data_IF_278944183367
#
_entry.id   IF_278944183367
#
_cell.length_a   1.000
_cell.length_b   1.000
_cell.length_c   1.000
_cell.angle_alpha   90.00
_cell.angle_beta   90.00
_cell.angle_gamma   90.00
#
_symmetry.space_group_name_H-M   'P 1'
#
loop_
_entity.id
_entity.type
_entity.pdbx_description
1 polymer ?
#
# COMPACT_ATOMS: atom_id res chain seq x y z
N UNK A 1 -9.93 -5.22 -13.76
CA UNK A 1 -8.67 -3.98 -13.45
C UNK A 1 -7.55 -4.39 -13.60
N UNK A 2 -7.27 -3.67 -14.85
CA UNK A 2 -5.71 -3.07 -15.29
C UNK A 2 -4.95 -1.93 -14.39
N UNK A 3 -3.53 -2.54 -14.10
CA UNK A 3 -2.72 -1.44 -13.77
C UNK A 3 -1.73 -1.06 -14.49
N UNK A 4 -1.46 0.29 -14.91
CA UNK A 4 -0.85 0.22 -16.01
C UNK A 4 0.90 1.32 -15.53
N UNK A 5 1.43 1.77 -15.67
CA UNK A 5 2.98 1.85 -15.36
C UNK A 5 3.72 2.09 -16.58
N UNK A 6 4.49 3.63 -16.45
CA UNK A 6 5.10 4.27 -17.31
C UNK A 6 6.47 4.26 -16.50
N UNK A 7 7.89 4.13 -17.41
CA UNK A 7 8.92 4.56 -17.03
C UNK A 7 9.80 5.16 -18.77
N UNK A 8 10.61 5.77 -17.95
CA UNK A 8 11.24 7.02 -19.16
C UNK A 8 12.90 7.18 -18.42
N UNK A 9 13.32 8.29 -19.38
CA UNK A 9 14.77 8.32 -18.53
C UNK A 9 14.65 9.31 -17.35
N UNK A 10 15.05 9.14 -16.08
CA UNK A 10 15.29 10.06 -15.03
C UNK A 10 15.34 11.41 -15.37
N UNK A 11 14.70 12.38 -14.70
CA UNK A 11 14.72 14.02 -14.90
C UNK A 11 14.14 14.28 -16.39
N UNK A 12 13.93 13.34 -17.18
CA UNK A 12 12.93 13.91 -18.87
C UNK A 12 11.83 14.62 -18.54
N UNK A 13 11.07 14.17 -17.56
CA UNK A 13 9.77 15.06 -17.09
C UNK A 13 9.63 16.27 -16.29
N UNK A 14 9.42 17.43 -16.54
CA UNK A 14 9.19 18.44 -15.52
C UNK A 14 7.63 18.49 -15.62
N UNK A 15 6.26 17.77 -16.10
CA UNK A 15 5.23 17.15 -15.17
C UNK A 15 5.07 15.74 -15.65
N UNK A 16 4.85 15.14 -14.30
CA UNK A 16 5.00 13.48 -14.93
C UNK A 16 3.71 13.11 -15.75
N UNK A 17 2.27 13.59 -14.48
CA UNK A 17 1.36 13.12 -14.98
C UNK A 17 0.99 14.00 -16.46
N UNK A 18 1.46 15.15 -17.36
CA UNK A 18 0.95 15.02 -18.90
C UNK A 18 2.21 14.78 -19.88
N UNK A 19 2.71 13.95 -19.01
CA UNK A 19 4.09 13.32 -20.08
C UNK A 19 3.50 11.69 -20.24
N UNK A 20 3.23 11.25 -18.91
CA UNK A 20 1.99 10.06 -19.28
C UNK A 20 0.70 9.55 -19.81
N UNK A 21 -0.12 10.73 -19.79
CA UNK A 21 -0.99 10.72 -20.63
C UNK A 21 -0.86 10.86 -21.98
N UNK A 22 0.17 11.53 -22.43
CA UNK A 22 0.80 11.47 -23.74
C UNK A 22 1.65 10.03 -24.13
N UNK A 23 2.17 9.28 -22.84
CA UNK A 23 2.59 8.08 -23.57
C UNK A 23 1.45 7.22 -23.66
N UNK A 24 0.75 7.24 -23.05
CA UNK A 24 -0.89 6.54 -23.72
C UNK A 24 -1.07 6.37 -25.08
N UNK A 25 -1.16 7.82 -25.30
CA UNK A 25 -1.03 7.53 -26.80
C UNK A 25 -0.06 7.27 -28.03
N UNK A 26 0.98 7.26 -26.88
CA UNK A 26 2.39 6.69 -28.05
C UNK A 26 2.88 8.19 -28.55
N UNK A 27 2.51 9.09 -28.05
CA UNK A 27 3.04 10.69 -28.10
C UNK A 27 4.40 10.80 -27.15
N UNK A 28 5.73 10.15 -27.34
CA UNK A 28 6.99 10.61 -26.87
C UNK A 28 7.56 11.79 -27.13
N UNK A 29 7.16 13.15 -27.46
CA UNK A 29 7.42 14.22 -28.57
C UNK A 29 8.57 14.51 -27.06
N UNK A 30 9.53 15.20 -27.12
CA UNK A 30 10.49 15.66 -26.05
C UNK A 30 11.17 14.36 -25.47
N UNK A 31 10.70 12.82 -25.07
CA UNK A 31 11.51 12.17 -24.65
C UNK A 31 13.02 11.87 -26.04
N UNK A 32 14.23 11.94 -24.96
CA UNK A 32 15.37 11.77 -25.87
C UNK A 32 15.56 10.08 -26.14
N UNK A 33 15.67 9.62 -26.88
CA UNK A 33 15.79 8.33 -27.21
C UNK A 33 16.99 7.62 -26.44
N UNK A 34 17.51 6.73 -24.92
CA UNK A 34 17.87 5.94 -24.43
C UNK A 34 18.48 4.73 -24.25
N UNK A 35 19.63 3.84 -24.67
CA UNK A 35 19.74 2.83 -24.61
C UNK A 35 19.56 2.30 -23.16
N UNK A 36 19.71 2.64 -22.31
CA UNK A 36 18.84 2.20 -20.77
C UNK A 36 17.29 1.85 -20.78
N UNK A 37 16.96 2.60 -21.91
CA UNK A 37 15.15 2.17 -21.49
C UNK A 37 15.29 0.99 -22.31
N UNK A 38 16.31 0.54 -23.41
CA UNK A 38 16.17 -0.50 -24.65
C UNK A 38 16.82 -1.63 -23.63
N UNK A 39 17.93 -1.67 -22.42
CA UNK A 39 18.05 -2.39 -21.55
C UNK A 39 17.56 -3.09 -20.67
N UNK A 40 16.52 -1.94 -19.96
CA UNK A 40 15.51 -2.09 -19.14
C UNK A 40 14.71 -2.71 -19.68
N UNK A 41 13.66 -2.46 -20.88
CA UNK A 41 13.15 -3.61 -21.91
C UNK A 41 13.45 -4.93 -21.45
N UNK A 42 14.79 -5.05 -21.88
CA UNK A 42 15.29 -6.48 -22.39
C UNK A 42 15.26 -7.22 -20.98
N UNK A 43 15.93 -6.38 -20.05
CA UNK A 43 16.04 -7.13 -18.56
C UNK A 43 14.37 -7.64 -18.28
N UNK A 44 13.24 -7.11 -18.77
CA UNK A 44 11.92 -7.25 -18.23
C UNK A 44 11.90 -8.72 -18.50
N UNK A 45 11.84 -8.69 -19.89
CA UNK A 45 11.37 -9.58 -20.60
C UNK A 45 12.12 -10.94 -20.43
N UNK A 46 13.45 -10.16 -19.96
CA UNK A 46 14.55 -11.88 -19.43
C UNK A 46 14.03 -12.17 -18.05
N UNK A 47 13.24 -11.14 -17.17
CA UNK A 47 12.66 -11.61 -15.48
C UNK A 47 11.77 -12.22 -15.64
N UNK A 48 10.45 -11.69 -16.71
CA UNK A 48 9.13 -11.95 -17.07
C UNK A 48 8.79 -12.42 -18.28
N UNK A 49 8.93 -13.11 -18.91
CA UNK A 49 9.19 -13.13 -20.30
C UNK A 49 7.62 -13.35 -20.87
N UNK A 50 6.29 -13.34 -19.77
CA UNK A 50 4.76 -12.97 -19.98
C UNK A 50 4.40 -11.87 -20.00
N UNK A 51 5.52 -10.89 -19.47
CA UNK A 51 4.87 -9.32 -20.05
C UNK A 51 5.21 -9.19 -21.58
N UNK A 52 5.52 -9.83 -22.52
CA UNK A 52 5.52 -9.63 -23.48
C UNK A 52 4.64 -9.26 -24.13
N UNK A 53 3.16 -9.28 -24.09
CA UNK A 53 1.79 -8.88 -24.64
C UNK A 53 1.74 -7.57 -23.87
N UNK A 54 1.78 -7.16 -22.86
CA UNK A 54 1.78 -6.01 -21.56
C UNK A 54 2.85 -5.00 -21.51
N UNK A 55 3.39 -5.26 -22.69
CA UNK A 55 4.82 -4.11 -22.88
C UNK A 55 4.59 -3.13 -24.04
N UNK A 56 4.23 -1.87 -24.02
CA UNK A 56 3.82 -0.89 -25.02
C UNK A 56 5.59 0.04 -24.80
N UNK A 57 6.04 0.70 -25.98
CA UNK A 57 5.34 0.75 -27.10
C UNK A 57 5.97 -0.40 -27.70
N UNK A 58 5.63 -0.98 -28.67
CA UNK A 58 5.94 -2.50 -29.67
C UNK A 58 7.22 -2.27 -30.24
N UNK A 59 8.12 -3.40 -29.94
CA UNK A 59 9.32 -3.65 -30.71
C UNK A 59 9.54 -4.91 -30.58
N UNK A 60 10.89 -4.63 -32.14
CA UNK A 60 11.43 -6.01 -32.59
C UNK A 60 11.44 -7.19 -31.41
N UNK A 61 11.94 -7.03 -30.10
CA UNK A 61 12.67 -7.93 -29.37
C UNK A 61 11.40 -8.45 -28.84
N UNK A 62 9.99 -8.30 -28.84
CA UNK A 62 9.08 -8.97 -28.44
C UNK A 62 8.52 -10.19 -29.12
N UNK A 63 9.26 -10.77 -30.43
CA UNK A 63 9.05 -12.09 -31.04
C UNK A 63 8.00 -11.71 -32.25
N UNK A 64 6.97 -11.82 -32.16
CA UNK A 64 5.77 -11.71 -32.77
C UNK A 64 5.44 -10.28 -32.86
N UNK A 65 5.45 -10.28 -34.50
CA UNK A 65 5.01 -9.27 -35.44
C UNK A 65 3.96 -8.60 -34.75
N UNK A 66 3.20 -7.83 -34.27
CA UNK A 66 1.91 -7.13 -33.84
C UNK A 66 1.93 -6.14 -35.28
N UNK A 67 0.91 -6.43 -36.05
CA UNK A 67 0.95 -5.50 -37.72
C UNK A 67 0.60 -4.23 -37.20
N UNK A 68 0.39 -3.58 -36.06
CA UNK A 68 -0.31 -2.11 -35.48
C UNK A 68 1.03 -1.58 -34.30
N UNK A 69 1.33 -0.59 -34.46
CA UNK A 69 1.81 0.21 -33.32
C UNK A 69 3.12 0.60 -33.97
N UNK A 70 3.66 1.70 -33.05
CA UNK A 70 5.14 2.33 -33.87
C UNK A 70 6.58 2.01 -33.22
N UNK A 71 7.40 1.09 -34.01
CA UNK A 71 8.45 0.71 -34.33
C UNK A 71 9.42 1.51 -33.14
N UNK A 72 9.58 3.18 -33.55
CA UNK A 72 10.57 3.90 -33.44
C UNK A 72 10.59 4.38 -31.76
N UNK A 73 10.19 4.15 -31.00
CA UNK A 73 9.67 4.78 -29.74
C UNK A 73 10.21 3.73 -28.66
N UNK A 74 10.47 2.69 -28.53
CA UNK A 74 10.91 1.59 -27.24
C UNK A 74 12.24 1.95 -27.28
N UNK A 75 13.12 2.87 -27.56
CA UNK A 75 14.20 2.79 -26.70
C UNK A 75 13.91 4.92 -26.10
N UNK A 76 12.46 5.10 -25.99
CA UNK A 76 12.01 6.10 -25.69
C UNK A 76 11.32 5.85 -23.93
N UNK A 77 10.67 5.20 -24.03
CA UNK A 77 9.98 5.17 -23.11
C UNK A 77 9.45 3.34 -23.41
N UNK A 78 9.04 2.82 -21.34
CA UNK A 78 8.48 1.91 -21.48
C UNK A 78 7.48 2.02 -21.17
N UNK A 79 5.97 1.53 -21.77
CA UNK A 79 4.60 0.98 -20.82
C UNK A 79 4.01 -0.38 -20.65
N UNK A 80 3.68 -0.51 -19.16
CA UNK A 80 3.43 -1.94 -19.08
C UNK A 80 2.05 -1.84 -18.53
N UNK A 81 1.24 -2.86 -19.04
CA UNK A 81 -0.05 -2.57 -18.65
C UNK A 81 -0.29 -4.16 -17.87
N UNK A 82 -0.40 -4.13 -16.59
CA UNK A 82 -0.38 -5.10 -15.84
C UNK A 82 -1.98 -5.87 -15.21
N UNK A 83 -2.49 -7.36 -15.18
CA UNK A 83 -3.75 -7.45 -14.20
C UNK A 83 -3.25 -7.06 -12.45
N UNK A 84 -5.01 -7.03 -12.31
CA UNK A 84 -4.55 -6.32 -10.40
C UNK A 84 -4.27 -8.10 -10.13
N UNK A 85 -3.24 -7.66 -8.98
CA UNK A 85 -2.52 -8.28 -8.42
C UNK A 85 -1.28 -9.16 -9.20
N UNK A 86 -0.66 -8.66 -10.09
CA UNK A 86 0.35 -9.54 -11.26
C UNK A 86 1.55 -9.38 -9.94
N UNK A 87 2.02 -10.75 -10.15
CA UNK A 87 3.50 -11.26 -8.68
C UNK A 87 4.52 -10.41 -9.61
N UNK A 88 5.05 -9.62 -9.37
CA UNK A 88 5.94 -8.39 -9.33
C UNK A 88 6.34 -6.83 -9.52
N UNK A 89 5.01 -6.56 -9.57
CA UNK A 89 4.63 -5.13 -9.26
C UNK A 89 5.45 -4.04 -8.91
N UNK A 90 6.29 -4.79 -7.50
CA UNK A 90 7.41 -3.71 -6.68
C UNK A 90 8.39 -3.75 -7.17
N UNK A 91 8.63 -5.24 -8.28
CA UNK A 91 10.35 -4.79 -8.94
C UNK A 91 9.93 -4.24 -10.07
N UNK A 92 9.90 -3.88 -10.49
CA UNK A 92 9.07 -2.99 -11.37
C UNK A 92 10.57 -1.75 -11.42
N UNK A 93 9.77 -0.83 -9.93
CA UNK A 93 10.56 -0.01 -10.31
C UNK A 93 11.49 0.37 -9.39
N UNK A 94 12.27 -0.67 -8.64
CA UNK A 94 13.41 -1.00 -8.04
C UNK A 94 14.32 -1.67 -9.16
N UNK A 95 13.86 -1.82 -10.28
CA UNK A 95 14.61 -2.78 -11.25
C UNK A 95 15.06 -1.64 -12.30
N UNK A 96 13.97 0.01 -12.20
CA UNK A 96 14.01 0.93 -13.54
C UNK A 96 15.33 1.71 -12.73
N UNK A 97 15.13 1.96 -11.60
CA UNK A 97 15.67 2.95 -11.15
C UNK A 97 16.89 2.87 -11.11
N UNK A 98 17.67 1.20 -11.11
CA UNK A 98 19.05 0.19 -11.52
C UNK A 98 19.19 0.68 -12.56
N UNK A 99 18.84 1.42 -13.52
CA UNK A 99 18.72 1.62 -15.00
C UNK A 99 18.75 3.73 -15.41
N UNK A 100 17.92 3.87 -14.13
CA UNK A 100 18.50 5.54 -13.87
C UNK A 100 16.81 5.94 -14.59
N UNK A 101 16.01 5.39 -14.61
CA UNK A 101 14.59 5.62 -15.26
C UNK A 101 13.99 5.94 -13.79
N UNK A 102 12.82 7.10 -14.44
CA UNK A 102 11.57 6.86 -13.49
C UNK A 102 10.72 6.40 -13.74
N UNK A 103 9.89 6.08 -13.01
CA UNK A 103 8.89 5.00 -13.02
C UNK A 103 7.26 5.89 -12.82
N UNK A 104 6.23 6.23 -12.90
CA UNK A 104 5.06 6.82 -12.68
C UNK A 104 4.06 5.95 -12.80
N UNK A 105 3.05 6.30 -12.01
CA UNK A 105 1.64 5.41 -11.76
C UNK A 105 0.35 6.34 -11.82
N UNK A 106 -0.35 6.37 -12.93
CA UNK A 106 -1.08 6.80 -13.35
C UNK A 106 -2.48 6.90 -12.27
N UNK A 107 -2.74 5.92 -11.88
CA UNK A 107 -3.59 5.49 -11.01
C UNK A 107 -3.57 6.20 -9.52
N UNK A 108 -2.28 6.57 -8.78
CA UNK A 108 -1.83 7.46 -8.11
C UNK A 108 -1.13 8.50 -8.54
N UNK A 109 -1.35 8.91 -9.69
CA UNK A 109 -0.76 10.22 -10.23
C UNK A 109 0.58 10.46 -9.41
N UNK A 110 1.77 9.92 -9.05
CA UNK A 110 2.86 9.96 -8.61
C UNK A 110 4.04 9.27 -9.62
N UNK A 111 5.34 9.79 -8.93
CA UNK A 111 6.56 9.33 -9.76
C UNK A 111 6.67 7.91 -8.31
N UNK A 112 7.15 7.09 -8.59
CA UNK A 112 7.40 5.84 -8.13
C UNK A 112 8.82 5.45 -7.99
N UNK A 113 9.01 6.08 -6.54
CA UNK A 113 10.45 5.58 -6.39
C UNK A 113 10.74 4.63 -5.93
N UNK A 114 12.02 4.40 -6.30
CA UNK A 114 12.65 2.89 -6.23
C UNK A 114 12.81 2.59 -4.57
N UNK A 115 11.64 1.28 -4.43
CA UNK A 115 10.97 0.94 -3.46
C UNK A 115 10.05 1.60 -2.76
N UNK A 116 9.05 2.19 -3.93
CA UNK A 116 7.84 2.41 -3.58
C UNK A 116 6.81 2.37 -4.63
N UNK A 117 6.04 1.74 -4.08
CA UNK A 117 4.77 0.75 -4.89
C UNK A 117 5.04 -0.34 -5.94
N UNK A 118 3.88 -1.44 -5.80
CA UNK A 118 2.86 -1.86 -5.11
C UNK A 118 2.99 -3.65 -4.74
N UNK A 119 4.20 -4.24 -4.78
CA UNK A 119 4.48 -5.26 -4.08
C UNK A 119 4.71 -5.73 -2.51
N UNK A 120 5.19 -4.49 -2.44
CA UNK A 120 5.04 -3.25 -0.84
C UNK A 120 4.42 -2.51 -0.48
N UNK A 121 3.68 -2.59 -1.63
CA UNK A 121 1.78 -2.12 -0.97
C UNK A 121 1.18 -3.66 -0.74
N UNK A 122 1.65 -4.05 0.73
CA UNK A 122 0.69 -4.15 2.02
C UNK A 122 1.14 -2.98 2.21
N UNK A 123 -0.63 -2.32 2.13
CA UNK A 123 -0.63 -0.73 2.65
C UNK A 123 0.01 -0.34 4.29
N UNK A 124 1.12 0.28 4.04
CA UNK A 124 1.61 1.37 5.16
C UNK A 124 1.86 2.86 4.43
N UNK A 125 -0.41 2.68 4.37
CA UNK A 125 -0.90 3.74 5.82
C UNK A 125 -0.64 2.54 6.81
N UNK A 126 0.72 3.11 7.27
CA UNK A 126 0.70 2.47 8.91
C UNK A 126 -0.68 3.66 9.44
N UNK A 127 -1.28 3.06 9.43
CA UNK A 127 -2.45 3.57 10.67
C UNK A 127 -1.83 3.85 11.80
N UNK A 128 -1.55 4.65 11.92
CA UNK A 128 -0.28 5.00 13.89
C UNK A 128 -1.34 4.86 14.83
N UNK A 129 -2.77 5.02 14.55
CA UNK A 129 -3.74 5.11 15.13
C UNK A 129 -5.40 5.05 14.49
N UNK A 130 -6.24 4.34 15.44
CA UNK A 130 -7.50 3.90 14.62
C UNK A 130 -8.39 4.28 16.53
N UNK A 131 -9.59 5.62 16.14
CA UNK A 131 -10.01 5.50 17.36
C UNK A 131 -11.89 5.54 16.95
N UNK A 132 -12.49 5.05 18.33
CA UNK A 132 -13.70 4.83 18.12
C UNK A 132 -14.05 4.00 19.77
N UNK A 133 -15.02 3.89 19.45
CA UNK A 133 -15.81 3.83 20.98
C UNK A 133 -16.83 2.44 20.87
N UNK A 134 -17.10 1.78 22.39
CA UNK A 134 -17.44 0.87 22.43
C UNK A 134 -18.30 0.66 23.63
N UNK A 135 -19.67 -0.37 23.94
CA UNK A 135 -20.54 -0.15 25.01
C UNK A 135 -19.44 -0.86 25.91
N UNK A 136 -19.49 -0.72 27.26
CA UNK A 136 -18.43 -0.86 28.21
C UNK A 136 -18.49 -2.81 28.19
N UNK A 137 -19.94 -3.82 28.42
CA UNK A 137 -19.68 -4.75 27.92
C UNK A 137 -19.36 -5.75 26.18
N UNK A 138 -18.77 -5.04 25.65
CA UNK A 138 -18.47 -5.46 24.68
C UNK A 138 -16.69 -5.36 24.51
N UNK A 139 -16.56 -4.63 25.63
CA UNK A 139 -14.69 -4.04 25.67
C UNK A 139 -13.81 -5.54 25.44
N UNK A 140 -14.97 -6.77 26.22
CA UNK A 140 -13.87 -7.68 26.57
C UNK A 140 -13.56 -8.68 24.76
N UNK A 141 -15.18 -8.23 24.09
CA UNK A 141 -15.26 -8.99 22.65
C UNK A 141 -14.72 -8.32 21.72
N UNK A 142 -14.28 -6.97 21.61
CA UNK A 142 -13.36 -6.36 20.95
C UNK A 142 -11.87 -6.70 21.32
N UNK A 143 -11.19 -6.89 22.33
CA UNK A 143 -9.84 -7.07 22.78
C UNK A 143 -9.22 -8.72 22.03
N UNK A 144 -10.92 -9.55 21.95
CA UNK A 144 -10.52 -10.83 21.94
C UNK A 144 -10.71 -11.29 20.31
N UNK A 145 -11.33 -10.29 19.81
CA UNK A 145 -11.47 -10.12 18.05
C UNK A 145 -10.40 -9.34 17.31
N UNK A 146 -9.76 -8.00 18.11
CA UNK A 146 -8.31 -7.65 18.09
C UNK A 146 -7.28 -8.85 18.09
N UNK A 147 -7.23 -9.72 18.88
CA UNK A 147 -6.21 -10.48 18.99
C UNK A 147 -6.61 -11.75 18.51
N UNK A 148 -7.24 -11.91 17.76
CA UNK A 148 -7.59 -12.97 16.79
C UNK A 148 -6.59 -12.39 15.25
N UNK A 149 -6.79 -10.99 14.96
CA UNK A 149 -6.72 -10.47 14.01
C UNK A 149 -5.07 -10.49 13.66
N UNK A 150 -4.28 -10.20 15.05
CA UNK A 150 -3.17 -10.16 15.22
C UNK A 150 -2.02 -11.60 15.61
N UNK A 151 -3.36 -12.45 15.81
CA UNK A 151 -2.58 -14.13 16.37
C UNK A 151 -1.71 -13.57 17.75
N UNK A 152 -2.55 -13.03 18.67
CA UNK A 152 -2.47 -12.55 20.15
C UNK A 152 -3.14 -13.94 20.53
N UNK A 153 -2.70 -14.75 21.60
CA UNK A 153 -3.31 -15.56 22.36
C UNK A 153 -4.03 -14.84 23.48
N UNK A 154 -4.81 -14.71 23.43
CA UNK A 154 -6.11 -14.14 24.75
C UNK A 154 -6.63 -14.98 25.20
N UNK A 155 -6.03 -15.06 27.06
CA UNK A 155 -6.63 -15.74 27.37
C UNK A 155 -7.49 -15.42 28.83
N UNK A 156 -7.27 -15.85 29.89
CA UNK A 156 -8.09 -15.72 31.19
C UNK A 156 -7.21 -14.51 32.01
N UNK A 157 -5.80 -14.57 31.93
CA UNK A 157 -4.93 -13.59 32.31
C UNK A 157 -5.58 -12.43 31.66
N UNK A 158 -5.51 -12.22 30.76
CA UNK A 158 -6.34 -11.13 29.92
C UNK A 158 -7.39 -10.71 30.36
N UNK A 159 -8.44 -11.43 30.68
CA UNK A 159 -9.96 -10.54 31.34
C UNK A 159 -9.47 -9.89 32.86
N UNK A 160 -8.53 -11.11 33.33
CA UNK A 160 -8.19 -10.59 34.89
C UNK A 160 -7.44 -9.14 34.72
N UNK A 161 -7.02 -8.92 33.77
CA UNK A 161 -6.15 -7.72 34.05
C UNK A 161 -7.31 -6.38 33.78
N UNK A 162 -8.04 -6.79 32.98
CA UNK A 162 -9.30 -5.72 32.69
C UNK A 162 -10.37 -5.44 33.77
N UNK A 163 -10.73 -6.33 34.62
CA UNK A 163 -11.36 -6.42 36.30
C UNK A 163 -10.73 -4.72 36.57
N UNK A 164 -11.69 -4.08 36.90
CA UNK A 164 -11.37 -2.71 38.03
C UNK A 164 -10.27 -1.49 36.81
N UNK A 165 -10.19 -1.97 35.15
CA UNK A 165 -9.08 -1.45 35.14
C UNK A 165 -9.24 0.74 34.58
N UNK A 166 -10.93 0.24 34.43
CA UNK A 166 -11.07 1.13 33.94
C UNK A 166 -12.25 2.18 35.04
N UNK A 167 -12.29 1.49 35.78
CA UNK A 167 -12.97 2.66 37.58
C UNK A 167 -11.95 4.09 37.25
N UNK A 168 -10.92 3.87 37.07
CA UNK A 168 -9.88 5.31 37.82
C UNK A 168 -10.06 6.35 36.12
N UNK A 169 -10.36 5.56 35.10
CA UNK A 169 -10.11 6.22 34.04
C UNK A 169 -11.46 7.27 33.16
N UNK A 170 -10.68 8.27 32.27
CA UNK A 170 -11.65 9.65 31.83
C UNK A 170 -11.01 10.00 31.00
N UNK A 171 -11.71 9.97 29.66
CA UNK A 171 -11.28 10.02 28.03
C UNK A 171 -10.86 11.36 28.28
N UNK A 172 -11.66 12.46 29.15
CA UNK A 172 -11.27 14.06 29.53
C UNK A 172 -10.23 14.23 29.54
N UNK A 173 -9.36 13.18 30.33
CA UNK A 173 -8.02 13.54 30.61
C UNK A 173 -6.87 12.85 30.53
N UNK A 174 -5.82 13.82 30.35
CA UNK A 174 -4.96 13.51 29.57
C UNK A 174 -4.05 12.51 30.18
N UNK A 175 -4.40 11.96 31.22
CA UNK A 175 -3.21 10.88 31.36
C UNK A 175 -4.63 10.00 32.23
N UNK A 176 -5.48 9.74 31.74
CA UNK A 176 -6.93 8.95 32.05
C UNK A 176 -7.11 7.75 31.67
N UNK A 177 -6.14 7.39 30.11
CA UNK A 177 -6.22 6.60 30.28
C UNK A 177 -5.60 4.93 30.44
N UNK A 178 -6.47 3.73 30.17
CA UNK A 178 -5.52 2.45 30.49
C UNK A 178 -5.53 1.74 29.60
N UNK A 179 -3.71 2.07 29.29
CA UNK A 179 -2.31 0.93 28.21
C UNK A 179 -2.46 -0.16 28.65
N UNK A 180 -3.21 -1.02 27.51
CA UNK A 180 -3.05 -2.43 27.11
C UNK A 180 -2.64 -3.17 25.99
N UNK A 181 -1.16 -3.49 26.32
CA UNK A 181 -0.10 -3.61 24.78
C UNK A 181 -0.70 -5.25 24.67
N UNK A 182 -1.18 -5.04 23.45
CA UNK A 182 -1.55 -7.21 22.56
C UNK A 182 -0.02 -7.41 22.03
N UNK A 183 0.56 -7.99 22.59
CA UNK A 183 1.77 -8.79 22.37
C UNK A 183 1.51 -9.41 20.73
N UNK A 184 1.03 -8.90 19.66
CA UNK A 184 0.83 -10.17 18.72
C UNK A 184 1.74 -9.67 17.33
N UNK A 185 1.58 -10.42 15.87
CA UNK A 185 2.07 -9.38 14.78
C UNK A 185 1.07 -8.97 13.93
N UNK A 186 0.80 -7.72 14.06
CA UNK A 186 1.86 -6.66 14.45
C UNK A 186 1.44 -6.44 15.98
N UNK A 187 2.47 -5.71 16.99
CA UNK A 187 2.56 -5.22 18.38
C UNK A 187 1.24 -4.22 17.96
N UNK A 188 0.23 -4.09 19.23
CA UNK A 188 -0.68 -2.86 19.17
C UNK A 188 -0.55 -2.78 20.55
N UNK A 189 -0.87 -1.59 21.00
CA UNK A 189 -1.25 -1.01 22.26
C UNK A 189 -2.89 -0.69 22.39
N UNK A 190 -3.92 -1.05 23.42
CA UNK A 190 -5.10 -0.25 23.14
C UNK A 190 -5.35 0.43 24.43
N UNK A 191 -5.28 1.62 24.27
CA UNK A 191 -5.74 2.09 25.17
C UNK A 191 -7.28 2.82 25.22
N UNK A 192 -8.18 2.25 26.23
CA UNK A 192 -9.30 2.44 26.66
C UNK A 192 -9.42 3.32 28.20
N UNK A 193 -10.77 4.30 28.20
CA UNK A 193 -10.70 4.82 28.94
C UNK A 193 -12.61 5.35 28.80
N UNK A 194 -12.65 5.51 30.23
CA UNK A 194 -14.54 5.66 30.54
C UNK A 194 -14.88 6.99 29.38
N UNK A 195 -15.77 7.21 29.26
CA UNK A 195 -16.31 8.49 28.88
C UNK A 195 -17.53 9.13 30.09
N UNK A 196 -16.72 10.18 30.49
CA UNK A 196 -17.77 10.24 31.81
C UNK A 196 -19.66 10.58 31.51
N UNK A 197 -20.16 10.09 32.70
CA UNK A 197 -21.94 9.85 32.09
C UNK A 197 -22.23 9.41 30.90
N UNK A 198 -21.49 8.61 30.63
CA UNK A 198 -22.20 7.38 29.48
C UNK A 198 -21.69 5.87 30.16
N UNK A 199 -22.54 4.76 29.16
CA UNK A 199 -22.10 3.26 29.48
C UNK A 199 -20.67 3.22 28.20
N UNK A 200 -20.57 4.26 27.63
CA UNK A 200 -19.50 3.78 25.76
C UNK A 200 -17.93 3.91 26.62
N UNK A 201 -16.85 2.99 26.24
CA UNK A 201 -15.62 3.34 26.53
C UNK A 201 -14.64 3.72 25.59
N UNK A 202 -14.09 4.92 25.45
CA UNK A 202 -13.20 5.26 24.13
C UNK A 202 -12.45 4.48 23.99
N UNK A 203 -11.84 3.95 22.64
CA UNK A 203 -11.07 2.83 22.20
C UNK A 203 -10.03 3.96 21.24
N UNK A 204 -8.69 3.68 22.00
CA UNK A 204 -7.95 3.97 20.75
C UNK A 204 -7.13 2.83 20.36
N UNK A 205 -6.70 2.40 19.26
CA UNK A 205 -5.73 1.76 18.84
C UNK A 205 -4.30 1.94 18.69
N UNK A 206 -3.23 2.08 19.31
CA UNK A 206 -2.13 2.43 18.55
C UNK A 206 -1.15 1.22 17.90
N UNK A 207 -0.35 1.44 17.20
CA UNK A 207 0.60 0.50 16.71
C UNK A 207 1.23 0.10 15.02
N UNK A 208 2.05 -0.24 14.53
CA UNK A 208 2.04 -0.13 12.90
C UNK A 208 0.89 -1.60 12.77
N UNK A 209 -0.19 -0.68 11.90
CA UNK A 209 -1.30 -1.25 11.76
C UNK A 209 -1.26 -0.90 9.66
N UNK A 210 -1.59 -2.12 9.10
CA UNK A 210 -2.20 -2.00 7.89
C UNK A 210 -2.87 -1.15 7.20
N UNK A 211 -3.34 -0.64 6.54
CA UNK A 211 -5.17 -0.15 6.13
C UNK A 211 -6.20 -1.59 6.35
N UNK A 212 -5.86 -2.56 5.88
CA UNK A 212 -6.62 -3.93 6.26
C UNK A 212 -7.05 -3.98 7.46
N UNK A 213 -5.83 -4.12 8.50
CA UNK A 213 -6.28 -4.20 9.64
C UNK A 213 -6.92 -3.13 10.67
N UNK A 214 -6.13 -2.31 10.30
CA UNK A 214 -6.99 -0.77 10.98
C UNK A 214 -8.54 -0.54 10.46
N UNK A 215 -8.82 -0.80 8.93
CA UNK A 215 -10.13 -0.92 9.01
C UNK A 215 -11.42 -2.35 9.09
N UNK A 216 -10.26 -3.21 9.56
CA UNK A 216 -11.56 -4.22 10.39
C UNK A 216 -11.28 -4.37 11.82
N UNK A 217 -10.42 -3.71 12.45
CA UNK A 217 -10.58 -2.71 13.58
C UNK A 217 -11.67 -1.78 13.74
N UNK A 218 -11.39 -0.66 12.70
CA UNK A 218 -12.40 0.03 12.39
C UNK A 218 -13.78 -0.47 13.00
N UNK A 219 -14.22 -1.35 11.71
CA UNK A 219 -15.26 -1.84 11.35
C UNK A 219 -16.15 -2.65 12.86
N UNK A 220 -15.06 -3.36 13.61
CA UNK A 220 -15.41 -4.07 14.86
C UNK A 220 -15.82 -2.99 15.74
N UNK A 221 -15.70 -2.08 16.10
CA UNK A 221 -16.06 -1.37 16.83
C UNK A 221 -16.97 -0.72 16.70
N UNK A 222 -17.36 -0.01 15.43
CA UNK A 222 -18.62 -0.16 15.12
C UNK A 222 -19.66 -0.69 15.10
N UNK A 223 -19.58 -1.88 15.33
CA UNK A 223 -20.41 -3.13 15.78
C UNK A 223 -20.75 -3.46 16.88
N UNK A 224 -20.15 -3.02 17.61
CA UNK A 224 -20.16 -3.33 19.42
C UNK A 224 -20.19 -1.91 20.00
#
# INVERSE_FOLDING_TARGET
MSYDLYFWLSGAARHPRRLADRLADEKADGLVPDKRVLAFRAELLRRWPDLADMIAPWHQDLGRRQPWGRTDLADRFVGVTLPYGWEGTSALPVLAAGYGLDSYDPQSEQLVSPGSLPQDRGVLDDVAQVDGWVNEQHVVQLLRQISVYIGYAYDDLDEAALTGALDDTNDEAVDGWFDYPLVGTPTLVIRLAQSPGSAVVSVRVEGTMDLVLATRIETVMDLL
#
